data_IF_231217658748
#
_entry.id   IF_231217658748
#
_cell.length_a   1.000
_cell.length_b   1.000
_cell.length_c   1.000
_cell.angle_alpha   90.00
_cell.angle_beta   90.00
_cell.angle_gamma   90.00
#
_symmetry.space_group_name_H-M   'P 1'
#
loop_
_entity.id
_entity.type
_entity.pdbx_description
1 polymer ?
#
# COMPACT_ATOMS: atom_id res chain seq x y z
N UNK A 1 46.75 -45.48 16.41
CA UNK A 1 45.75 -44.71 17.14
C UNK A 1 45.34 -43.04 16.78
N UNK A 2 45.30 -42.62 15.87
CA UNK A 2 45.21 -41.12 15.77
C UNK A 2 43.74 -40.63 15.90
N UNK A 3 43.14 -40.28 16.94
CA UNK A 3 42.13 -39.01 16.96
C UNK A 3 42.32 -37.89 16.07
N UNK A 4 41.24 -38.12 14.92
CA UNK A 4 41.26 -36.85 14.28
C UNK A 4 40.12 -35.92 15.09
N UNK A 5 40.58 -35.05 15.79
CA UNK A 5 39.24 -33.93 15.91
C UNK A 5 38.24 -33.51 15.15
N UNK A 6 37.42 -33.52 14.66
CA UNK A 6 37.19 -32.17 13.40
C UNK A 6 35.97 -30.98 14.52
N UNK A 7 36.71 -29.79 14.07
CA UNK A 7 36.59 -28.63 14.49
C UNK A 7 35.60 -27.62 13.57
N UNK A 8 34.82 -27.95 14.08
CA UNK A 8 34.18 -27.02 13.17
C UNK A 8 34.13 -25.57 13.38
N UNK A 9 34.28 -24.95 12.27
CA UNK A 9 34.87 -23.76 12.02
C UNK A 9 32.99 -22.93 11.86
N UNK A 10 32.67 -22.55 12.59
CA UNK A 10 31.42 -21.14 12.26
C UNK A 10 32.23 -20.06 11.81
N UNK A 11 31.85 -19.91 10.58
CA UNK A 11 32.44 -18.67 9.49
C UNK A 11 31.14 -17.38 10.42
N UNK A 12 31.59 -16.84 11.04
CA UNK A 12 31.05 -15.13 10.87
C UNK A 12 31.43 -14.73 9.49
N UNK A 13 30.27 -14.41 8.99
CA UNK A 13 30.16 -13.87 7.73
C UNK A 13 30.26 -12.16 7.88
N UNK A 14 31.47 -12.03 7.95
CA UNK A 14 32.16 -10.48 7.86
C UNK A 14 30.66 -9.34 7.62
N UNK A 15 30.78 -8.65 8.10
CA UNK A 15 29.81 -7.09 8.59
C UNK A 15 29.68 -6.65 6.96
N UNK A 16 30.88 -6.67 6.50
CA UNK A 16 31.04 -6.22 4.28
C UNK A 16 30.71 -6.86 3.44
N UNK A 17 30.32 -8.46 4.23
CA UNK A 17 29.71 -9.36 2.83
C UNK A 17 27.77 -9.01 3.35
N UNK A 18 27.66 -8.71 4.61
CA UNK A 18 26.27 -8.74 4.46
C UNK A 18 25.72 -7.22 3.75
N UNK A 19 26.85 -5.97 3.97
CA UNK A 19 26.09 -4.58 3.56
C UNK A 19 26.27 -4.86 2.02
N UNK A 20 27.02 -5.58 1.36
CA UNK A 20 26.77 -6.18 0.07
C UNK A 20 25.49 -7.02 -0.48
N UNK A 21 25.40 -7.55 0.67
CA UNK A 21 24.13 -8.57 -0.10
C UNK A 21 22.66 -7.80 -0.06
N UNK A 22 22.34 -6.95 1.24
CA UNK A 22 21.41 -6.30 1.30
C UNK A 22 21.35 -4.95 0.13
N UNK A 23 22.43 -4.18 -0.25
CA UNK A 23 22.52 -3.01 -1.90
C UNK A 23 22.48 -4.26 -3.19
N UNK A 24 22.59 -5.18 -3.00
CA UNK A 24 22.18 -6.42 -4.22
C UNK A 24 20.67 -6.71 -4.47
N UNK A 25 19.94 -7.19 -3.36
CA UNK A 25 18.66 -7.33 -3.15
C UNK A 25 17.73 -5.89 -3.22
N UNK A 26 18.26 -4.95 -2.63
CA UNK A 26 17.85 -3.42 -3.28
C UNK A 26 17.65 -3.38 -4.89
N UNK A 27 18.54 -3.61 -5.31
CA UNK A 27 18.80 -2.71 -6.40
C UNK A 27 17.70 -4.10 -7.49
N UNK A 28 17.48 -5.72 -6.98
CA UNK A 28 17.44 -6.45 -7.61
C UNK A 28 15.61 -5.76 -7.56
N UNK A 29 15.48 -5.56 -6.20
CA UNK A 29 13.89 -4.66 -6.14
C UNK A 29 13.57 -3.85 -7.09
N UNK A 30 14.53 -2.66 -7.11
CA UNK A 30 14.50 -1.52 -8.22
C UNK A 30 14.00 -1.59 -9.67
N UNK A 31 15.00 -2.86 -10.03
CA UNK A 31 14.68 -3.36 -11.04
C UNK A 31 13.33 -4.41 -11.81
N UNK A 32 13.13 -4.92 -10.60
CA UNK A 32 11.53 -5.45 -10.70
C UNK A 32 10.80 -4.35 -10.72
N UNK A 33 10.60 -3.74 -10.10
CA UNK A 33 9.51 -2.88 -10.32
C UNK A 33 9.66 -1.78 -11.42
N UNK A 34 10.94 -1.61 -11.67
CA UNK A 34 10.71 -0.52 -13.40
C UNK A 34 11.12 -1.57 -14.14
N UNK A 35 11.23 -2.93 -14.66
CA UNK A 35 11.13 -3.46 -15.51
C UNK A 35 9.89 -3.71 -16.09
N UNK A 36 8.81 -3.98 -15.36
CA UNK A 36 7.33 -4.36 -15.61
C UNK A 36 6.36 -2.98 -16.38
N UNK A 37 5.65 -3.61 -17.54
CA UNK A 37 4.73 -2.07 -17.99
C UNK A 37 4.06 -1.77 -16.70
N UNK A 38 3.24 -0.84 -17.08
CA UNK A 38 2.33 0.31 -15.75
C UNK A 38 1.24 -0.56 -15.38
N UNK A 39 1.68 -1.73 -14.21
CA UNK A 39 0.69 -2.30 -13.60
C UNK A 39 -0.05 -1.43 -12.76
N UNK A 40 -1.01 -2.00 -12.52
CA UNK A 40 -2.05 -1.38 -11.71
C UNK A 40 -1.35 -0.97 -10.50
N UNK A 41 -1.75 -0.18 -9.65
CA UNK A 41 -1.34 -0.03 -8.15
C UNK A 41 -1.22 -0.90 -7.19
N UNK A 42 -2.29 -2.07 -7.77
CA UNK A 42 -2.32 -3.20 -6.39
C UNK A 42 -1.62 -4.28 -6.70
N UNK A 43 -1.23 -4.21 -8.18
CA UNK A 43 0.19 -5.46 -8.61
C UNK A 43 1.05 -5.17 -8.12
N UNK A 44 1.86 -3.47 -7.99
CA UNK A 44 3.02 -3.01 -7.60
C UNK A 44 2.80 -3.29 -6.06
N UNK A 45 1.87 -3.17 -5.27
CA UNK A 45 1.94 -3.66 -4.31
C UNK A 45 2.10 -4.82 -3.75
N UNK A 46 1.44 -6.00 -4.42
CA UNK A 46 1.76 -7.67 -4.31
C UNK A 46 3.07 -7.64 -4.33
N UNK A 47 3.58 -7.29 -5.77
CA UNK A 47 5.01 -7.37 -5.66
C UNK A 47 6.20 -7.19 -4.85
N UNK A 48 5.60 -5.79 -3.83
CA UNK A 48 6.59 -5.76 -2.64
C UNK A 48 5.95 -6.05 -1.40
N UNK A 49 5.44 -6.62 -1.10
CA UNK A 49 4.62 -7.92 -0.30
C UNK A 49 5.68 -9.06 -0.52
N UNK A 50 5.31 -9.68 -1.19
CA UNK A 50 6.05 -10.83 -1.59
C UNK A 50 7.82 -10.87 -1.45
N UNK A 51 8.12 -9.68 -2.20
CA UNK A 51 9.55 -9.20 -2.15
C UNK A 51 9.92 -9.36 -0.87
N UNK A 52 9.12 -8.13 0.23
CA UNK A 52 9.38 -7.82 1.39
C UNK A 52 9.78 -9.51 2.38
N UNK A 53 9.00 -10.45 2.18
CA UNK A 53 9.43 -11.58 3.04
C UNK A 53 10.27 -12.37 2.96
N UNK A 54 10.67 -12.19 1.00
CA UNK A 54 12.15 -12.93 0.74
C UNK A 54 13.12 -12.18 1.11
N UNK A 55 12.96 -10.91 1.52
CA UNK A 55 14.61 -9.94 1.89
C UNK A 55 14.99 -9.86 2.93
N UNK A 56 13.24 -10.00 3.86
CA UNK A 56 13.73 -10.42 5.15
C UNK A 56 13.38 -11.47 5.98
N UNK A 57 14.54 -12.44 6.39
CA UNK A 57 14.40 -13.94 6.60
C UNK A 57 13.37 -14.35 7.63
N UNK A 58 13.25 -13.42 8.50
CA UNK A 58 12.89 -13.60 9.93
C UNK A 58 11.45 -13.25 9.57
N UNK A 59 10.68 -12.66 8.13
CA UNK A 59 9.20 -12.31 8.15
C UNK A 59 8.65 -13.69 7.36
N UNK A 60 7.43 -13.93 8.03
CA UNK A 60 6.69 -14.97 7.55
C UNK A 60 5.52 -14.65 6.58
N UNK A 61 5.08 -13.41 7.00
CA UNK A 61 4.16 -12.48 5.98
C UNK A 61 4.29 -11.45 6.42
N UNK A 62 3.68 -10.96 5.02
CA UNK A 62 3.61 -9.47 4.70
C UNK A 62 2.38 -8.72 4.35
N UNK A 63 2.05 -7.66 4.62
CA UNK A 63 1.12 -6.61 4.20
C UNK A 63 1.24 -5.04 4.26
N UNK A 64 0.47 -4.71 3.09
CA UNK A 64 0.56 -3.14 2.75
C UNK A 64 -0.97 -2.40 3.41
N UNK A 65 -0.98 -1.86 4.87
CA UNK A 65 -1.98 -0.98 4.82
C UNK A 65 -2.09 0.35 4.59
N UNK A 66 -3.03 0.52 4.20
CA UNK A 66 -3.14 2.21 3.97
C UNK A 66 -4.28 2.51 4.69
N UNK A 67 -4.08 3.94 5.41
CA UNK A 67 -5.04 4.88 6.13
C UNK A 67 -5.82 5.96 5.14
N UNK A 68 -6.83 6.12 5.19
CA UNK A 68 -7.34 7.56 4.93
C UNK A 68 -7.38 8.55 5.89
N UNK A 69 -7.59 9.67 5.87
CA UNK A 69 -7.81 10.89 7.13
C UNK A 69 -8.98 10.59 7.83
N UNK A 70 -9.90 9.73 7.15
CA UNK A 70 -11.28 8.89 8.21
C UNK A 70 -10.82 8.28 9.12
N UNK A 71 -9.51 7.49 9.16
CA UNK A 71 -9.18 6.42 9.83
C UNK A 71 -9.99 5.23 9.03
N UNK A 72 -10.06 5.54 8.12
CA UNK A 72 -10.56 3.99 7.50
C UNK A 72 -9.10 3.19 6.66
N UNK A 73 -9.42 1.69 7.25
CA UNK A 73 -8.50 1.02 6.68
C UNK A 73 -8.70 0.19 5.45
N UNK A 74 -7.76 0.54 4.76
CA UNK A 74 -7.73 -1.03 2.93
C UNK A 74 -6.38 -1.63 3.02
N UNK A 75 -6.48 -2.89 3.05
CA UNK A 75 -5.31 -3.68 2.77
C UNK A 75 -5.08 -4.19 1.18
N UNK A 76 -4.74 -3.51 0.23
CA UNK A 76 -4.35 -4.07 -0.84
C UNK A 76 -3.67 -5.02 -1.48
N UNK A 77 -2.45 -5.70 -0.67
CA UNK A 77 -1.37 -6.37 -0.83
C UNK A 77 -1.61 -7.30 0.27
N UNK A 78 -1.17 -8.22 0.29
CA UNK A 78 -1.33 -9.58 1.15
C UNK A 78 -0.26 -10.45 0.71
N UNK A 79 0.82 -11.26 1.37
CA UNK A 79 1.26 -12.49 1.33
C UNK A 79 0.49 -13.54 1.89
N UNK A 80 -0.51 -13.26 2.87
CA UNK A 80 -0.86 -14.09 3.63
C UNK A 80 -2.72 -13.87 4.36
N UNK A 81 -3.30 -14.25 4.56
CA UNK A 81 -4.62 -13.92 5.04
C UNK A 81 -4.73 -13.05 6.36
N UNK A 82 -3.40 -13.21 7.53
CA UNK A 82 -3.08 -12.84 8.62
C UNK A 82 -2.97 -11.31 8.47
N UNK A 83 -2.33 -10.54 7.68
CA UNK A 83 -2.10 -9.21 7.67
C UNK A 83 -3.80 -8.54 7.34
N UNK A 84 -4.24 -9.10 7.02
CA UNK A 84 -5.73 -8.20 6.51
C UNK A 84 -7.15 -8.51 7.79
N UNK A 85 -6.91 -9.58 8.29
CA UNK A 85 -7.53 -9.65 9.58
C UNK A 85 -6.87 -8.94 10.70
N UNK A 86 -5.78 -8.96 10.63
CA UNK A 86 -5.16 -7.65 11.80
C UNK A 86 -5.62 -6.46 11.30
N UNK A 87 -5.33 -6.12 10.48
CA UNK A 87 -5.94 -4.63 10.00
C UNK A 87 -7.39 -4.49 10.30
N UNK A 88 -8.35 -5.37 9.95
CA UNK A 88 -9.32 -5.33 10.29
C UNK A 88 -9.71 -5.64 11.86
N UNK A 89 -8.87 -5.94 12.80
CA UNK A 89 -9.16 -5.87 14.18
C UNK A 89 -8.10 -4.32 14.47
N UNK A 90 -7.00 -3.51 13.71
CA UNK A 90 -6.82 -2.42 14.10
C UNK A 90 -8.08 -1.23 13.58
N UNK A 91 -8.81 -1.46 12.53
CA UNK A 91 -9.99 -1.08 12.57
C UNK A 91 -11.32 -1.08 13.31
N UNK A 92 -11.56 -2.01 13.46
CA UNK A 92 -12.87 -2.27 14.56
C UNK A 92 -12.39 -1.74 16.17
N UNK A 93 -11.23 -1.47 16.43
CA UNK A 93 -10.44 -1.49 17.61
C UNK A 93 -10.37 0.14 17.94
N UNK A 94 -10.02 0.94 16.49
CA UNK A 94 -9.10 1.91 16.14
C UNK A 94 -7.85 1.78 16.83
N UNK A 95 -7.26 1.01 17.14
CA UNK A 95 -5.87 0.68 17.51
C UNK A 95 -5.00 -0.46 17.12
N UNK A 96 -3.83 -0.17 16.98
CA UNK A 96 -2.84 -0.85 16.47
C UNK A 96 -1.73 -0.35 15.92
N UNK A 97 -0.09 -1.50 15.56
CA UNK A 97 0.58 -0.75 15.54
C UNK A 97 0.56 -0.04 13.99
N UNK A 98 -0.05 -0.22 12.94
CA UNK A 98 0.13 -0.04 12.04
C UNK A 98 -0.65 1.58 11.36
N UNK A 99 -1.69 1.63 12.63
CA UNK A 99 -2.01 3.06 12.57
C UNK A 99 -1.34 4.04 13.25
N UNK A 100 -0.47 3.62 14.07
CA UNK A 100 0.85 4.41 14.44
C UNK A 100 2.03 4.67 13.90
N UNK A 101 2.08 3.50 13.08
CA UNK A 101 3.37 3.82 12.02
C UNK A 101 2.87 4.73 11.48
N UNK A 102 1.43 4.54 10.41
CA UNK A 102 1.10 5.54 9.36
C UNK A 102 1.59 6.88 9.78
N UNK A 103 1.19 6.84 11.10
CA UNK A 103 0.41 8.71 11.67
C UNK A 103 1.75 9.11 12.26
N UNK A 104 2.56 8.80 13.12
CA UNK A 104 3.49 9.08 14.13
C UNK A 104 4.75 9.22 14.29
N UNK A 105 5.43 7.79 13.75
CA UNK A 105 6.35 6.78 13.46
C UNK A 105 6.90 6.29 12.36
N UNK A 106 8.51 6.55 12.05
CA UNK A 106 8.77 5.35 10.55
C UNK A 106 8.91 4.31 10.91
N UNK A 107 9.15 3.61 11.97
CA UNK A 107 8.90 2.31 12.71
C UNK A 107 8.52 2.17 13.63
N UNK A 108 7.73 0.91 13.63
CA UNK A 108 7.10 0.37 14.89
C UNK A 108 7.51 -0.94 14.81
N UNK A 109 7.98 -1.35 16.59
CA UNK A 109 8.48 -2.67 16.13
C UNK A 109 8.34 -3.41 17.52
N UNK A 110 7.70 -4.40 17.76
CA UNK A 110 6.75 -5.14 18.43
C UNK A 110 7.59 -6.37 18.45
N UNK A 111 8.92 -7.00 19.72
CA UNK A 111 9.03 -7.83 20.05
C UNK A 111 8.31 -9.66 20.23
N UNK A 112 7.04 -8.72 20.93
CA UNK A 112 6.46 -9.98 21.60
C UNK A 112 4.83 -9.60 21.72
N UNK A 113 4.32 -9.66 21.05
CA UNK A 113 2.44 -9.57 20.78
C UNK A 113 2.54 -9.43 22.61
N UNK A 114 2.37 -10.99 23.25
CA UNK A 114 1.63 -10.97 24.58
C UNK A 114 2.37 -9.90 25.11
N UNK A 115 3.33 -9.62 25.35
CA UNK A 115 3.89 -8.77 26.41
C UNK A 115 3.72 -6.51 25.98
N UNK A 116 3.62 -6.86 24.77
CA UNK A 116 3.29 -5.22 24.24
C UNK A 116 1.56 -4.65 25.15
N UNK A 117 1.98 -3.66 25.76
CA UNK A 117 0.66 -3.27 26.55
C UNK A 117 0.15 -1.76 26.02
N UNK A 118 1.03 -1.08 24.89
CA UNK A 118 0.32 -0.18 23.99
C UNK A 118 -0.73 -0.80 23.40
N UNK A 119 -1.37 -1.67 22.83
CA UNK A 119 -2.97 -1.77 22.44
C UNK A 119 -3.41 -2.92 22.60
N UNK A 120 -4.11 -3.14 24.50
CA UNK A 120 -4.52 -3.80 24.87
C UNK A 120 -5.61 -4.60 23.98
N UNK A 121 -6.61 -4.25 23.58
CA UNK A 121 -7.65 -4.85 23.24
C UNK A 121 -7.26 -5.47 21.43
N UNK A 122 -6.57 -4.67 20.53
CA UNK A 122 -6.12 -5.04 19.48
C UNK A 122 -5.16 -6.62 19.95
N UNK A 123 -4.48 -6.28 20.89
CA UNK A 123 -3.85 -7.41 21.32
C UNK A 123 -4.13 -8.68 21.72
N UNK A 124 -5.08 -8.46 22.77
CA UNK A 124 -6.44 -9.50 22.82
C UNK A 124 -6.83 -10.58 21.63
N UNK A 125 -7.46 -9.68 20.33
CA UNK A 125 -8.14 -10.17 19.56
C UNK A 125 -6.92 -10.52 18.73
N UNK A 126 -6.09 -9.80 18.06
CA UNK A 126 -4.98 -10.71 17.42
C UNK A 126 -4.26 -11.81 17.48
N UNK A 127 -4.00 -12.34 19.13
CA UNK A 127 -3.63 -13.65 19.78
C UNK A 127 -4.68 -14.63 19.89
N UNK A 128 -5.67 -14.35 19.83
CA UNK A 128 -6.87 -14.71 19.19
C UNK A 128 -6.90 -15.65 18.16
N UNK A 129 -6.76 -14.53 17.17
CA UNK A 129 -7.24 -15.01 16.00
C UNK A 129 -6.08 -14.89 14.86
N UNK A 130 -4.94 -15.31 15.11
CA UNK A 130 -3.37 -15.03 14.77
C UNK A 130 -2.58 -15.65 15.53
N UNK A 131 -1.60 -16.44 14.96
CA UNK A 131 0.01 -16.54 15.69
C UNK A 131 0.63 -15.96 16.08
N UNK A 132 0.59 -14.62 15.12
CA UNK A 132 1.06 -13.48 15.23
C UNK A 132 2.30 -13.15 16.60
N UNK A 133 3.46 -13.45 16.45
CA UNK A 133 4.13 -12.69 17.83
C UNK A 133 5.05 -11.65 17.64
N UNK A 134 5.37 -11.62 16.68
CA UNK A 134 6.27 -10.21 16.59
C UNK A 134 6.00 -9.40 15.28
N UNK A 135 5.60 -8.12 15.16
CA UNK A 135 5.63 -6.85 14.25
C UNK A 135 6.69 -5.95 13.74
N UNK A 136 6.45 -5.72 12.64
CA UNK A 136 7.56 -4.88 12.22
C UNK A 136 6.81 -4.19 11.22
N UNK A 137 6.92 -2.45 11.69
CA UNK A 137 6.14 -1.77 10.67
C UNK A 137 6.60 -1.11 10.63
N UNK A 138 6.71 -0.42 9.12
CA UNK A 138 7.47 0.85 8.14
C UNK A 138 6.39 1.79 7.67
N UNK A 139 6.68 2.91 8.05
CA UNK A 139 5.92 4.28 7.41
C UNK A 139 6.08 3.97 6.35
N UNK A 140 5.24 4.19 4.83
CA UNK A 140 5.08 4.52 3.69
C UNK A 140 5.27 5.83 3.64
N UNK A 141 5.75 6.46 2.66
CA UNK A 141 5.19 7.95 1.99
C UNK A 141 4.39 8.12 1.11
N UNK A 142 3.18 8.52 1.65
CA UNK A 142 2.18 8.37 0.89
C UNK A 142 1.68 10.18 0.83
N UNK A 143 0.82 10.14 -0.39
CA UNK A 143 0.33 11.66 -0.77
C UNK A 143 -0.52 12.45 0.81
N UNK A 144 -0.64 13.78 0.43
CA UNK A 144 -0.94 14.16 1.87
C UNK A 144 -2.45 13.70 2.27
N UNK A 145 -3.73 12.90 1.37
CA UNK A 145 -4.20 11.87 1.63
C UNK A 145 -4.04 10.87 2.01
N UNK A 146 -3.23 9.43 1.65
CA UNK A 146 -3.59 8.75 2.45
C UNK A 146 -1.79 8.28 2.72
N UNK A 147 -1.99 7.92 4.29
CA UNK A 147 -0.88 7.27 4.50
C UNK A 147 -0.73 5.82 4.66
N UNK A 148 0.27 4.98 4.62
CA UNK A 148 0.31 3.62 4.42
C UNK A 148 1.60 3.36 4.97
N UNK A 149 1.20 1.74 5.44
CA UNK A 149 2.72 1.36 6.38
C UNK A 149 2.65 -0.25 5.39
N UNK A 150 3.99 -0.55 5.42
CA UNK A 150 4.89 -1.80 4.92
C UNK A 150 5.06 -2.36 6.44
N UNK A 151 3.93 -3.95 6.50
CA UNK A 151 4.05 -4.63 7.57
C UNK A 151 4.73 -5.80 7.53
N UNK A 152 5.68 -6.29 8.43
CA UNK A 152 6.19 -8.07 8.28
C UNK A 152 5.52 -8.54 9.44
N UNK A 153 5.77 -9.91 9.61
CA UNK A 153 5.15 -10.81 10.69
C UNK A 153 5.80 -12.07 10.97
N UNK A 154 5.51 -12.41 12.15
CA UNK A 154 6.04 -13.52 12.23
C UNK A 154 5.44 -13.82 13.75
N UNK A 155 5.28 -15.44 13.04
CA UNK A 155 4.70 -16.34 14.54
C UNK A 155 5.54 -16.20 15.82
N UNK A 156 7.37 -16.57 16.00
CA UNK A 156 8.24 -16.54 16.45
C UNK A 156 7.87 -14.69 17.23
N UNK A 157 8.25 -14.84 19.00
CA UNK A 157 8.67 -13.58 19.32
C UNK A 157 10.26 -13.13 19.26
N UNK A 158 10.71 -11.88 19.55
CA UNK A 158 12.13 -11.59 19.16
C UNK A 158 12.30 -12.10 17.85
N UNK A 159 11.21 -12.04 16.76
CA UNK A 159 12.19 -12.06 15.88
C UNK A 159 12.60 -11.42 14.73
N UNK A 160 12.69 -10.48 15.09
CA UNK A 160 13.20 -9.17 13.90
C UNK A 160 14.22 -8.72 14.77
N UNK A 161 15.41 -8.76 13.93
CA UNK A 161 16.56 -8.21 14.89
C UNK A 161 16.85 -6.38 14.33
N UNK A 162 18.02 -5.90 14.71
CA UNK A 162 18.24 -4.53 14.04
C UNK A 162 18.73 -4.55 12.25
N UNK A 163 19.36 -5.76 12.16
CA UNK A 163 19.63 -6.18 10.64
C UNK A 163 17.94 -6.12 9.77
N UNK A 164 16.90 -6.73 10.55
CA UNK A 164 15.92 -7.23 9.85
C UNK A 164 15.20 -6.01 9.89
N UNK A 165 15.25 -5.23 11.12
CA UNK A 165 15.08 -3.50 11.04
C UNK A 165 15.49 -2.38 9.44
N UNK A 166 16.71 -2.76 9.85
CA UNK A 166 17.64 -1.55 8.36
C UNK A 166 16.76 -2.04 7.16
N UNK A 167 16.86 -3.49 7.12
CA UNK A 167 16.50 -3.98 5.55
C UNK A 167 15.52 -3.46 5.26
N UNK A 168 14.22 -3.46 6.28
CA UNK A 168 12.93 -3.40 6.61
C UNK A 168 12.23 -1.79 5.84
N UNK A 169 13.12 -0.56 6.46
CA UNK A 169 13.47 0.67 6.30
C UNK A 169 13.39 0.94 5.06
N UNK A 170 14.87 0.46 4.41
CA UNK A 170 15.03 0.52 3.09
C UNK A 170 14.10 -0.08 1.74
N UNK A 171 13.84 -1.03 2.20
CA UNK A 171 12.11 -1.95 1.31
C UNK A 171 11.59 -0.92 1.57
N UNK A 172 10.90 -0.16 2.25
CA UNK A 172 9.92 0.83 2.55
C UNK A 172 10.02 1.92 1.90
N UNK A 173 11.24 2.33 2.11
CA UNK A 173 11.68 3.39 1.18
C UNK A 173 11.44 3.43 -0.33
N UNK A 174 11.91 2.64 -0.98
CA UNK A 174 11.65 2.06 -2.36
C UNK A 174 10.19 1.81 -2.76
N UNK A 175 9.64 0.68 -1.53
CA UNK A 175 8.06 0.51 -2.09
C UNK A 175 7.55 2.27 -1.85
N UNK A 176 7.95 2.84 -1.47
CA UNK A 176 7.19 4.22 -1.18
C UNK A 176 7.28 5.02 -2.27
N UNK A 177 8.12 5.55 -2.96
CA UNK A 177 9.00 6.05 -4.48
C UNK A 177 7.94 5.01 -5.55
N UNK A 178 8.06 3.44 -5.43
CA UNK A 178 7.50 2.75 -6.96
C UNK A 178 6.19 3.11 -6.66
N UNK A 179 5.32 2.63 -5.41
CA UNK A 179 4.47 2.98 -5.33
C UNK A 179 3.68 4.42 -5.57
N UNK A 180 4.18 5.88 -5.16
CA UNK A 180 3.93 7.19 -5.19
C UNK A 180 3.83 7.49 -7.09
N UNK A 181 5.19 6.87 -7.79
CA UNK A 181 5.65 6.89 -8.97
C UNK A 181 3.63 6.27 -9.98
N UNK A 182 3.50 4.84 -10.12
CA UNK A 182 2.64 4.73 -10.58
C UNK A 182 0.87 5.29 -10.01
N UNK A 183 1.11 5.78 -8.73
CA UNK A 183 0.06 6.60 -8.44
C UNK A 183 -0.47 7.75 -9.20
N UNK A 184 0.93 8.34 -9.22
CA UNK A 184 0.46 9.96 -9.94
C UNK A 184 0.03 9.39 -11.66
N UNK A 185 1.01 8.06 -12.03
CA UNK A 185 0.25 7.57 -13.42
C UNK A 185 -1.09 7.51 -13.88
N UNK A 186 -1.47 6.46 -12.82
CA UNK A 186 -2.66 6.43 -12.84
C UNK A 186 -3.83 7.15 -12.34
N UNK A 187 -3.53 8.39 -11.50
CA UNK A 187 -4.41 9.87 -11.46
C UNK A 187 -3.95 10.36 -12.27
N UNK A 188 -3.21 10.93 -13.49
CA UNK A 188 -2.86 11.41 -14.67
C UNK A 188 -3.97 10.85 -15.92
N UNK A 189 -3.83 9.30 -15.74
CA UNK A 189 -4.79 8.29 -17.49
C UNK A 189 -6.28 8.78 -16.64
N UNK A 190 -6.14 8.74 -15.07
CA UNK A 190 -8.06 8.87 -14.84
C UNK A 190 -8.34 10.45 -15.28
N UNK A 191 -7.18 11.29 -14.91
CA UNK A 191 -7.65 13.05 -15.15
C UNK A 191 -7.97 12.96 -16.68
N UNK A 192 -7.05 12.65 -17.62
CA UNK A 192 -6.92 12.23 -19.15
C UNK A 192 -8.72 11.75 -19.58
N UNK A 193 -8.79 10.69 -18.77
CA UNK A 193 -9.86 9.84 -19.53
C UNK A 193 -11.50 10.57 -19.00
N UNK A 194 -11.00 11.44 -17.58
CA UNK A 194 -11.94 11.72 -17.29
C UNK A 194 -12.68 13.10 -18.38
N UNK A 195 -10.95 13.73 -18.49
CA UNK A 195 -11.49 14.96 -19.21
C UNK A 195 -11.97 14.88 -20.93
N UNK A 196 -11.86 13.91 -21.20
CA UNK A 196 -11.97 13.07 -22.63
C UNK A 196 -13.69 12.93 -22.70
N UNK A 197 -13.80 11.98 -21.62
CA UNK A 197 -15.68 12.18 -21.15
C UNK A 197 -16.68 13.66 -21.01
N UNK A 198 -16.09 14.13 -20.47
CA UNK A 198 -16.77 15.44 -20.31
C UNK A 198 -16.33 16.75 -21.56
N UNK A 199 -15.23 16.32 -22.39
CA UNK A 199 -15.64 17.36 -23.36
C UNK A 199 -16.32 16.44 -24.39
N UNK A 200 -16.90 15.22 -24.16
CA UNK A 200 -17.49 14.59 -25.44
C UNK A 200 -19.19 14.95 -25.06
N UNK A 201 -19.34 14.69 -23.89
CA UNK A 201 -20.30 15.30 -22.94
C UNK A 201 -20.46 16.86 -24.10
N UNK A 202 -19.59 17.70 -23.48
CA UNK A 202 -19.84 19.09 -23.72
C UNK A 202 -20.17 19.46 -25.22
N UNK A 203 -19.61 18.35 -26.08
CA UNK A 203 -19.72 18.73 -27.62
C UNK A 203 -21.13 18.23 -27.79
N UNK A 204 -21.53 17.46 -27.36
CA UNK A 204 -23.05 17.12 -27.58
C UNK A 204 -23.97 17.86 -27.24
N UNK A 205 -23.52 18.43 -26.17
CA UNK A 205 -24.82 19.59 -25.26
C UNK A 205 -24.45 20.88 -26.01
N UNK A 206 -23.00 21.37 -26.79
CA UNK A 206 -22.96 22.28 -27.84
C UNK A 206 -23.94 22.53 -28.89
N UNK A 207 -23.88 20.83 -29.55
CA UNK A 207 -24.63 20.91 -30.61
C UNK A 207 -25.84 20.83 -31.16
N UNK A 208 -26.60 20.15 -29.85
CA UNK A 208 -27.93 20.18 -28.99
C UNK A 208 -28.85 21.58 -28.74
N UNK A 209 -27.88 22.35 -27.87
CA UNK A 209 -28.71 23.64 -27.34
C UNK A 209 -28.31 24.77 -28.33
N UNK A 210 -27.14 24.48 -29.09
CA UNK A 210 -27.03 25.88 -29.88
C UNK A 210 -25.85 26.72 -29.09
N UNK A 211 -25.35 26.04 -28.07
CA UNK A 211 -24.47 26.78 -26.67
C UNK A 211 -23.08 26.54 -26.83
N UNK A 212 -22.02 27.51 -26.51
CA UNK A 212 -21.04 27.48 -26.58
C UNK A 212 -20.04 26.64 -25.23
N UNK A 213 -19.33 26.75 -25.34
CA UNK A 213 -17.91 25.75 -24.70
C UNK A 213 -18.27 25.74 -22.65
N UNK A 214 -18.87 26.93 -22.65
CA UNK A 214 -18.55 27.83 -21.21
C UNK A 214 -19.88 27.33 -20.86
N UNK A 215 -21.01 27.49 -21.70
CA UNK A 215 -22.50 27.30 -21.30
C UNK A 215 -22.66 25.52 -21.14
N UNK A 216 -22.32 24.98 -22.08
CA UNK A 216 -22.84 23.63 -22.10
C UNK A 216 -21.35 22.92 -20.46
N UNK A 217 -20.35 23.62 -20.07
CA UNK A 217 -20.08 23.30 -18.80
C UNK A 217 -20.65 23.43 -18.41
N UNK A 218 -20.97 24.57 -17.66
CA UNK A 218 -22.00 25.18 -16.83
C UNK A 218 -23.43 24.42 -16.49
N UNK A 219 -23.82 23.92 -17.69
CA UNK A 219 -24.96 22.88 -17.79
C UNK A 219 -25.26 21.41 -17.19
N UNK A 220 -23.14 21.01 -17.61
CA UNK A 220 -23.35 19.80 -17.00
C UNK A 220 -22.80 19.91 -15.41
N UNK A 221 -22.67 21.03 -14.93
CA UNK A 221 -22.02 21.26 -13.43
C UNK A 221 -23.21 21.44 -13.02
N UNK A 222 -24.65 22.36 -13.02
CA UNK A 222 -25.41 22.23 -12.75
C UNK A 222 -26.49 21.16 -12.76
N UNK A 223 -26.53 20.31 -13.68
CA UNK A 223 -27.09 18.94 -13.69
C UNK A 223 -26.37 17.84 -12.36
N UNK A 224 -25.15 18.28 -12.46
CA UNK A 224 -24.68 17.21 -11.34
C UNK A 224 -24.74 17.53 -10.05
N UNK A 225 -25.09 19.01 -9.54
CA UNK A 225 -25.55 19.70 -8.27
C UNK A 225 -26.80 19.34 -8.10
N UNK A 226 -28.00 19.57 -9.12
CA UNK A 226 -28.95 19.28 -9.07
C UNK A 226 -29.38 17.67 -8.40
N UNK A 227 -28.61 16.45 -9.22
CA UNK A 227 -28.87 15.35 -8.84
C UNK A 227 -28.01 14.79 -7.67
N UNK A 228 -26.81 15.54 -7.46
CA UNK A 228 -25.90 15.23 -6.56
C UNK A 228 -25.09 14.21 -6.79
N UNK A 229 -25.09 14.34 -8.24
CA UNK A 229 -24.41 13.24 -9.00
C UNK A 229 -23.01 13.33 -9.27
N UNK A 230 -21.56 12.77 -9.37
CA UNK A 230 -20.69 13.04 -9.96
C UNK A 230 -20.33 13.83 -11.38
N UNK A 231 -19.36 14.91 -11.79
CA UNK A 231 -19.99 15.67 -12.87
C UNK A 231 -19.27 14.26 -14.24
N UNK A 232 -18.65 13.64 -14.13
CA UNK A 232 -18.11 12.87 -14.68
C UNK A 232 -19.34 11.71 -14.97
N UNK A 233 -20.37 10.85 -14.10
CA UNK A 233 -21.09 10.42 -14.34
C UNK A 233 -22.31 10.95 -15.43
N UNK A 234 -22.57 11.90 -14.72
CA UNK A 234 -23.34 12.61 -15.60
C UNK A 234 -23.15 12.92 -16.94
N UNK A 235 -21.58 13.40 -17.22
CA UNK A 235 -21.04 13.29 -18.59
C UNK A 235 -21.19 11.71 -19.67
N UNK A 236 -20.92 10.76 -18.95
CA UNK A 236 -21.30 9.20 -19.33
C UNK A 236 -22.35 9.04 -19.52
N UNK A 237 -23.46 9.50 -18.55
CA UNK A 237 -25.10 9.83 -19.02
C UNK A 237 -25.19 9.77 -20.47
N UNK A 238 -25.00 11.68 -20.55
CA UNK A 238 -24.91 12.27 -21.99
C UNK A 238 -24.58 11.10 -23.01
N UNK A 239 -22.98 10.94 -22.99
CA UNK A 239 -22.26 10.25 -24.11
C UNK A 239 -22.88 8.63 -24.27
N UNK A 240 -23.78 8.41 -23.31
CA UNK A 240 -24.50 7.18 -23.91
C UNK A 240 -26.02 6.95 -24.64
N UNK A 241 -26.38 8.59 -24.32
CA UNK A 241 -27.82 8.68 -25.02
C UNK A 241 -27.69 8.25 -26.20
N UNK A 242 -28.64 7.41 -26.53
CA UNK A 242 -28.42 7.29 -27.77
C UNK A 242 -29.64 7.94 -28.57
N UNK A 243 -30.63 8.06 -27.80
CA UNK A 243 -31.94 8.88 -28.62
C UNK A 243 -32.16 9.79 -27.62
N UNK A 244 -31.89 11.28 -27.49
CA UNK A 244 -31.82 12.86 -26.81
C UNK A 244 -33.39 12.94 -26.20
N UNK A 245 -34.19 12.21 -26.43
CA UNK A 245 -35.68 13.04 -25.82
C UNK A 245 -35.80 12.69 -24.67
N UNK A 246 -34.86 12.06 -23.87
CA UNK A 246 -34.73 11.82 -22.25
C UNK A 246 -33.86 12.72 -21.16
N UNK A 247 -33.88 13.98 -21.43
CA UNK A 247 -33.30 15.02 -20.90
C UNK A 247 -33.95 16.11 -20.51
#
# INVERSE_FOLDING_TARGET
>A
MVVFTHRARGGKLSEDGRGRDIHHRIADLARSLHSSPPDAADTVAQRMVEYAVHAVDAAQYAGITLVTPAREIRTPATTHRYPALLDGIQQRNKEGPCLVAAWHQHTIRIDDLRNDQRWPSYRREALAATPVRSILSFRLFASEHTLGALNLYADQPYAFDEAAEEIGYVLATHAALAWDTVRREDHFLSALATRDVIGQAKGILMARFNIDAVQAFELLKRLSQERNTKLIDVAHQITRLRNFSDI
#
